data_IF_147779114263
#
_entry.id   IF_147779114263
#
_cell.length_a   1.000
_cell.length_b   1.000
_cell.length_c   1.000
_cell.angle_alpha   90.00
_cell.angle_beta   90.00
_cell.angle_gamma   90.00
#
_symmetry.space_group_name_H-M   'P 1'
#
loop_
_entity.id
_entity.type
_entity.pdbx_description
1 polymer ?
#
# COMPACT_ATOMS: atom_id res chain seq x y z
N UNK A 1 0.51 1.04 -6.66
CA UNK A 1 -0.19 0.41 -6.08
C UNK A 1 -1.50 0.24 -7.41
N UNK A 2 -1.95 1.09 -7.91
CA UNK A 2 -2.90 0.28 -9.11
C UNK A 2 -2.06 -0.46 -9.56
N UNK A 3 -3.17 -0.99 -10.80
CA UNK A 3 -1.69 -2.19 -12.04
C UNK A 3 -0.80 -2.69 -11.36
N UNK A 4 -0.21 -3.03 -9.61
CA UNK A 4 0.76 -3.70 -9.52
C UNK A 4 0.34 -4.60 -8.36
N UNK A 5 -0.41 -4.27 -7.43
CA UNK A 5 -1.09 -4.83 -6.59
C UNK A 5 -2.49 -5.33 -6.37
N UNK A 6 -3.26 -3.95 -6.79
CA UNK A 6 -4.26 -4.13 -7.74
C UNK A 6 -4.89 -3.71 -8.91
N UNK A 7 -5.95 -4.78 -9.18
CA UNK A 7 -6.38 -3.78 -10.24
C UNK A 7 -8.30 -3.94 -10.23
N UNK A 8 -8.18 -2.60 -9.51
CA UNK A 8 -10.00 -1.75 -9.24
C UNK A 8 -10.31 -2.32 -7.94
N UNK A 9 -10.78 -3.06 -8.02
CA UNK A 9 -10.67 -3.80 -6.31
C UNK A 9 -10.31 -5.55 -6.33
N UNK A 10 -9.61 -5.69 -7.08
CA UNK A 10 -9.12 -7.19 -7.17
C UNK A 10 -7.94 -7.36 -6.79
N UNK A 11 -7.34 -8.02 -5.78
CA UNK A 11 -5.91 -8.09 -5.79
C UNK A 11 -5.39 -8.94 -7.15
N UNK A 12 -4.12 -8.75 -7.51
CA UNK A 12 -3.31 -8.95 -8.84
C UNK A 12 -2.81 -10.67 -8.16
N UNK A 13 -2.84 -11.51 -8.77
CA UNK A 13 -2.39 -12.91 -8.46
C UNK A 13 -1.06 -12.76 -8.35
N UNK A 14 -0.82 -13.21 -6.80
CA UNK A 14 0.72 -13.22 -6.45
C UNK A 14 0.99 -12.21 -5.62
N UNK A 15 0.36 -10.74 -5.39
CA UNK A 15 0.88 -10.07 -4.83
C UNK A 15 0.81 -9.75 -3.13
N UNK A 16 -0.29 -10.73 -2.69
CA UNK A 16 0.13 -11.07 -1.59
C UNK A 16 1.73 -12.07 -1.20
N UNK A 17 1.54 -12.67 -1.80
CA UNK A 17 2.95 -14.20 -1.65
C UNK A 17 4.38 -13.34 -1.86
N UNK A 18 3.59 -12.02 -2.86
CA UNK A 18 4.91 -10.71 -2.81
C UNK A 18 5.75 -10.11 -1.57
N UNK A 19 4.26 -9.91 -1.03
CA UNK A 19 4.04 -8.93 0.67
C UNK A 19 4.84 -9.99 1.42
N UNK A 20 4.32 -11.01 2.09
CA UNK A 20 4.78 -12.04 2.60
C UNK A 20 6.18 -12.55 2.43
N UNK A 21 6.81 -12.26 1.30
CA UNK A 21 7.89 -13.06 1.16
C UNK A 21 8.92 -11.68 1.69
N UNK A 22 8.84 -10.63 1.26
CA UNK A 22 9.40 -9.50 1.28
C UNK A 22 9.70 -9.41 3.46
N UNK A 23 8.33 -9.93 4.01
CA UNK A 23 7.94 -9.68 5.26
C UNK A 23 8.69 -10.70 5.67
N UNK A 24 8.99 -12.22 5.49
CA UNK A 24 9.64 -13.15 5.82
C UNK A 24 11.19 -13.04 5.63
N UNK A 25 11.60 -12.47 4.80
CA UNK A 25 12.88 -12.16 4.28
C UNK A 25 13.56 -10.90 5.13
N UNK A 26 12.88 -10.18 5.71
CA UNK A 26 13.13 -8.79 6.48
C UNK A 26 13.15 -7.54 5.70
N UNK A 27 13.02 -7.43 4.69
CA UNK A 27 13.07 -6.25 3.62
C UNK A 27 12.28 -5.62 3.73
N UNK A 28 12.72 -4.40 3.69
CA UNK A 28 11.77 -2.72 3.73
C UNK A 28 11.12 -2.61 2.78
N UNK A 29 10.24 -2.33 2.76
CA UNK A 29 9.21 -1.73 1.78
C UNK A 29 8.80 -0.89 2.09
N UNK A 30 8.50 -0.20 0.74
CA UNK A 30 7.05 0.85 0.73
C UNK A 30 5.96 0.87 -0.10
N UNK A 31 4.75 0.59 0.23
CA UNK A 31 3.93 0.89 -1.01
C UNK A 31 3.15 2.50 -1.27
N UNK A 32 4.20 3.23 -2.49
CA UNK A 32 4.28 4.45 -2.68
C UNK A 32 2.80 4.60 -4.04
N UNK A 33 1.94 5.62 -3.59
CA UNK A 33 0.88 5.51 -4.61
C UNK A 33 0.70 7.35 -4.26
N UNK A 34 -0.02 7.51 -5.82
CA UNK A 34 -0.27 9.00 -6.15
C UNK A 34 -1.62 8.94 -5.59
N UNK A 35 -2.58 8.07 -5.24
CA UNK A 35 -3.94 8.31 -4.30
C UNK A 35 -3.53 9.19 -3.71
N UNK A 36 -4.81 10.92 -3.56
CA UNK A 36 -4.60 11.44 -2.29
C UNK A 36 -5.71 10.74 -1.19
N UNK A 37 -7.05 10.08 -1.91
CA UNK A 37 -8.55 10.03 -0.82
C UNK A 37 -8.37 9.65 0.34
N UNK A 38 -7.22 8.69 0.30
CA UNK A 38 -7.50 7.87 1.83
C UNK A 38 -6.12 8.47 2.64
N UNK A 39 -6.32 7.84 4.18
CA UNK A 39 -5.36 7.99 4.80
C UNK A 39 -4.39 6.75 4.99
N UNK A 40 -3.33 6.60 5.72
CA UNK A 40 -2.14 5.56 5.34
C UNK A 40 -3.22 4.22 5.88
N UNK A 41 -3.75 4.42 7.14
CA UNK A 41 -5.19 3.60 7.89
C UNK A 41 -5.68 3.12 7.23
N UNK A 42 -6.76 4.05 6.40
CA UNK A 42 -7.86 3.69 5.97
C UNK A 42 -7.69 2.97 4.48
N UNK A 43 -6.59 3.30 3.69
CA UNK A 43 -5.59 2.70 2.73
C UNK A 43 -5.44 1.03 2.92
N UNK A 44 -4.56 0.94 4.15
CA UNK A 44 -4.30 -0.36 4.84
C UNK A 44 -5.45 -1.19 4.46
N UNK A 45 -6.20 -0.55 5.21
CA UNK A 45 -7.63 -1.54 5.98
C UNK A 45 -8.47 -1.68 4.68
N UNK A 46 -8.40 -0.61 3.13
CA UNK A 46 -9.16 -1.20 2.05
C UNK A 46 -8.07 -2.52 1.48
N UNK A 47 -7.00 -2.06 1.45
CA UNK A 47 -6.63 -3.06 0.82
C UNK A 47 -6.32 -4.80 1.35
N UNK A 48 -6.68 -4.43 2.85
CA UNK A 48 -7.16 -6.22 3.77
C UNK A 48 -8.44 -6.61 2.73
N UNK A 49 -9.30 -5.80 2.95
CA UNK A 49 -10.61 -6.27 1.99
C UNK A 49 -10.21 -6.61 0.44
N UNK A 50 -9.33 -6.44 0.06
CA UNK A 50 -8.95 -7.13 -1.41
C UNK A 50 -8.09 -8.48 -0.90
N UNK A 51 -7.48 -8.97 -0.15
CA UNK A 51 -6.58 -9.70 0.37
C UNK A 51 -5.28 -9.61 0.51
N UNK A 52 -5.16 -8.09 0.38
CA UNK A 52 -3.86 -7.59 0.79
C UNK A 52 -3.34 -7.17 2.24
N UNK A 53 -2.38 -8.14 2.90
CA UNK A 53 -1.64 -7.47 4.56
C UNK A 53 -0.41 -6.45 4.17
N UNK A 54 -0.65 -4.99 4.37
CA UNK A 54 0.16 -4.28 4.03
C UNK A 54 -0.29 -3.42 5.54
N UNK A 55 0.51 -2.97 6.28
CA UNK A 55 0.60 -2.53 7.25
C UNK A 55 1.15 -0.87 7.18
N UNK A 56 -0.15 0.14 7.41
CA UNK A 56 -0.22 1.33 7.76
C UNK A 56 0.82 2.15 7.60
N UNK A 57 2.15 1.59 8.43
CA UNK A 57 3.17 2.38 8.30
C UNK A 57 3.81 2.14 7.03
N UNK A 58 3.76 1.03 6.33
CA UNK A 58 4.49 1.26 4.84
C UNK A 58 3.70 1.38 4.04
N UNK A 59 3.22 2.83 3.97
CA UNK A 59 2.11 3.21 2.75
C UNK A 59 2.34 4.88 2.96
N UNK A 60 2.58 5.38 1.57
CA UNK A 60 2.74 6.85 1.63
C UNK A 60 2.20 7.06 0.82
N UNK A 61 1.30 8.02 0.51
CA UNK A 61 0.57 8.68 -0.48
C UNK A 61 1.04 10.10 -0.56
N UNK A 62 0.57 10.72 -2.00
CA UNK A 62 0.74 11.81 -2.74
C UNK A 62 0.58 12.93 -1.41
N UNK A 63 -0.74 12.82 -0.83
CA UNK A 63 -1.56 13.98 0.42
C UNK A 63 -0.25 14.38 1.36
N UNK A 64 0.54 13.04 1.69
CA UNK A 64 1.53 13.04 2.85
C UNK A 64 2.72 13.90 2.41
N UNK A 65 3.00 13.35 1.28
CA UNK A 65 4.12 14.31 0.56
C UNK A 65 3.92 15.94 -0.19
N UNK A 66 2.75 16.12 -0.39
CA UNK A 66 2.26 17.62 -0.12
C UNK A 66 2.18 18.26 1.40
N UNK A 67 1.55 17.18 2.11
CA UNK A 67 1.23 18.07 3.73
C UNK A 67 2.91 17.79 3.97
N UNK A 68 3.56 17.50 3.84
CA UNK A 68 5.59 17.70 4.24
C UNK A 68 6.55 18.65 3.63
N UNK A 69 5.70 18.94 2.12
CA UNK A 69 6.05 20.20 1.53
C UNK A 69 5.31 21.32 1.83
N UNK A 70 4.45 21.65 2.30
CA UNK A 70 4.01 22.77 3.33
C UNK A 70 4.67 22.81 4.65
N UNK A 71 5.08 22.13 5.29
CA UNK A 71 6.03 22.64 6.14
C UNK A 71 7.28 23.09 6.19
#
# INVERSE_FOLDING_TARGET
>A
MDGVLVRGKTAIAGAQRFIDALNDGGHKYLVLTNNPMYTPRDLAHRLQTTGLQVASDRIFTSAIATARFMQ
#
